data_IF_842229895297
#
_entry.id   IF_842229895297
#
_cell.length_a   1.000
_cell.length_b   1.000
_cell.length_c   1.000
_cell.angle_alpha   90.00
_cell.angle_beta   90.00
_cell.angle_gamma   90.00
#
_symmetry.space_group_name_H-M   'P 1'
#
loop_
_entity.id
_entity.type
_entity.pdbx_description
1 polymer ?
#
# COMPACT_ATOMS: atom_id res chain seq x y z
N UNK A 1 -7.55 -21.73 -2.97
CA UNK A 1 -6.62 -20.28 -3.25
C UNK A 1 -5.68 -19.72 -2.29
N UNK A 2 -5.87 -20.74 -0.87
CA UNK A 2 -5.05 -19.46 -0.11
C UNK A 2 -3.22 -20.18 -0.06
N UNK A 3 -2.52 -20.95 -0.60
CA UNK A 3 -1.45 -20.97 -0.32
C UNK A 3 -0.33 -20.33 -1.31
N UNK A 4 -1.24 -20.38 -2.93
CA UNK A 4 -0.95 -19.18 -3.87
C UNK A 4 -0.67 -17.65 -3.70
N UNK A 5 -1.40 -17.01 -2.53
CA UNK A 5 -1.56 -15.45 -2.33
C UNK A 5 -0.47 -15.56 -1.32
N UNK A 6 -0.27 -16.44 -0.46
CA UNK A 6 0.89 -16.38 0.31
C UNK A 6 2.02 -16.49 0.02
N UNK A 7 2.58 -17.44 -0.84
CA UNK A 7 3.72 -17.05 -1.43
C UNK A 7 3.92 -16.00 -2.56
N UNK A 8 3.20 -15.71 -2.77
CA UNK A 8 3.22 -14.04 -3.48
C UNK A 8 3.88 -13.07 -2.53
N UNK A 9 3.14 -12.95 -1.39
CA UNK A 9 3.78 -12.19 -0.39
C UNK A 9 5.20 -12.17 0.36
N UNK A 10 5.02 -13.50 0.44
CA UNK A 10 6.75 -14.00 0.76
C UNK A 10 7.62 -13.61 -0.40
N UNK A 11 7.51 -13.76 -1.53
CA UNK A 11 8.14 -13.39 -3.11
C UNK A 11 8.15 -11.82 -2.66
N UNK A 12 7.50 -10.80 -2.21
CA UNK A 12 7.72 -9.68 -1.54
C UNK A 12 8.07 -8.89 -0.62
N UNK A 13 8.81 -9.99 -0.27
CA UNK A 13 9.40 -9.89 1.52
C UNK A 13 8.17 -9.95 2.38
N UNK A 14 7.02 -9.85 2.14
CA UNK A 14 6.28 -10.15 3.65
C UNK A 14 5.99 -10.69 4.26
N UNK A 15 6.88 -11.16 5.10
CA UNK A 15 6.70 -12.50 5.91
C UNK A 15 6.17 -12.71 7.47
N UNK A 16 5.76 -13.75 7.67
CA UNK A 16 5.32 -14.08 9.31
C UNK A 16 4.18 -13.15 9.39
N UNK A 17 3.30 -13.00 8.51
CA UNK A 17 1.88 -12.27 8.35
C UNK A 17 1.06 -12.94 9.75
N UNK A 18 0.37 -11.88 10.05
CA UNK A 18 -0.95 -12.37 10.74
C UNK A 18 -2.20 -12.89 10.25
N UNK A 19 -3.00 -11.99 10.43
CA UNK A 19 -4.43 -12.56 9.50
C UNK A 19 -4.02 -11.70 8.14
N UNK A 20 -4.17 -12.45 7.11
CA UNK A 20 -4.47 -11.88 5.46
C UNK A 20 -5.46 -11.92 4.76
N UNK A 21 -6.59 -11.03 4.75
CA UNK A 21 -7.70 -10.85 4.33
C UNK A 21 -7.50 -10.45 2.35
N UNK A 22 -7.74 -11.12 1.78
CA UNK A 22 -8.00 -11.07 0.49
C UNK A 22 -9.17 -10.62 0.17
N UNK A 23 -9.26 -9.55 -0.90
CA UNK A 23 -10.61 -9.11 -1.61
C UNK A 23 -11.76 -8.65 -1.36
N UNK A 24 -11.54 -8.45 -0.01
CA UNK A 24 -12.80 -8.27 0.97
C UNK A 24 -14.29 -7.56 0.45
N UNK A 25 -15.65 -7.66 0.46
CA UNK A 25 -16.38 -6.88 -0.01
C UNK A 25 -16.52 -5.72 0.93
N UNK A 26 -17.30 -4.35 0.14
CA UNK A 26 -17.81 -3.40 1.25
C UNK A 26 -17.83 -3.01 2.76
N UNK A 27 -18.46 -4.22 2.85
CA UNK A 27 -19.43 -4.47 4.04
C UNK A 27 -18.56 -5.45 5.09
N UNK A 28 -17.47 -6.42 5.15
CA UNK A 28 -16.61 -6.97 5.49
C UNK A 28 -15.27 -5.56 5.81
N UNK A 29 -15.23 -4.96 5.20
CA UNK A 29 -14.59 -3.74 5.12
C UNK A 29 -14.74 -2.46 6.53
N UNK A 30 -16.55 -1.95 6.31
CA UNK A 30 -16.97 -1.71 7.06
C UNK A 30 -16.82 -2.46 8.57
N UNK A 31 -17.18 -3.70 8.60
CA UNK A 31 -17.08 -4.22 10.24
C UNK A 31 -15.81 -4.19 10.64
N UNK A 32 -14.62 -4.13 9.81
CA UNK A 32 -13.13 -4.33 10.34
C UNK A 32 -13.24 -2.75 10.85
N UNK A 33 -13.40 -1.42 9.86
CA UNK A 33 -12.87 -0.49 10.69
C UNK A 33 -13.72 -0.19 11.80
N UNK A 34 -14.94 -0.14 11.79
CA UNK A 34 -16.07 -0.20 13.28
C UNK A 34 -15.01 -1.09 14.44
N UNK A 35 -15.19 -1.96 14.57
CA UNK A 35 -14.12 -3.37 15.31
C UNK A 35 -12.96 -2.53 15.84
N UNK A 36 -12.29 -2.41 14.84
CA UNK A 36 -11.38 -1.30 15.17
C UNK A 36 -10.86 0.30 15.88
N UNK A 37 -12.54 0.49 15.69
CA UNK A 37 -12.71 1.79 15.84
C UNK A 37 -11.67 3.15 15.32
N UNK A 38 -11.40 2.80 13.94
CA UNK A 38 -10.98 3.58 12.73
C UNK A 38 -11.54 4.16 12.14
N UNK A 39 -12.79 4.34 12.48
CA UNK A 39 -13.75 5.44 11.64
C UNK A 39 -15.13 5.22 11.85
N UNK A 40 -16.49 6.11 11.81
CA UNK A 40 -17.27 5.82 12.34
C UNK A 40 -18.65 5.99 11.16
N UNK A 41 -19.52 5.82 10.99
CA UNK A 41 -20.96 6.00 10.29
C UNK A 41 -21.36 7.51 10.39
N UNK A 42 -21.54 8.09 8.83
CA UNK A 42 -22.33 9.17 9.28
C UNK A 42 -23.74 8.99 9.63
N UNK A 43 -24.45 9.99 9.16
CA UNK A 43 -26.18 9.44 9.58
C UNK A 43 -26.75 8.86 8.27
N UNK A 44 -26.37 8.88 7.26
CA UNK A 44 -26.59 8.75 6.20
C UNK A 44 -25.86 7.36 5.58
N UNK A 45 -24.91 6.93 6.79
CA UNK A 45 -24.33 5.56 6.62
C UNK A 45 -23.11 5.74 5.56
N UNK A 46 -22.46 7.23 5.35
CA UNK A 46 -20.96 6.55 4.72
C UNK A 46 -20.29 7.06 5.81
N UNK A 47 -18.89 5.64 5.56
CA UNK A 47 -17.69 5.66 6.97
C UNK A 47 -17.05 7.38 7.10
N UNK A 48 -16.85 7.44 8.09
CA UNK A 48 -16.29 8.88 8.24
C UNK A 48 -14.91 8.80 9.24
N UNK A 49 -13.52 9.04 8.42
CA UNK A 49 -12.23 8.47 9.38
C UNK A 49 -11.33 9.79 9.26
N UNK A 50 -10.75 9.91 10.06
CA UNK A 50 -9.83 11.12 10.46
C UNK A 50 -8.39 10.75 9.97
N UNK A 51 -7.52 11.45 9.40
CA UNK A 51 -6.38 11.18 8.60
C UNK A 51 -5.04 11.75 9.48
N UNK A 52 -5.37 12.40 10.95
CA UNK A 52 -4.98 13.11 11.81
C UNK A 52 -3.69 14.23 11.33
N UNK A 53 -2.56 14.43 11.21
CA UNK A 53 -2.06 15.40 11.01
C UNK A 53 -2.02 15.46 9.37
N UNK A 54 -1.86 14.66 8.95
CA UNK A 54 -1.71 14.53 7.09
C UNK A 54 -2.95 14.62 6.57
N UNK A 55 -4.03 15.59 6.18
CA UNK A 55 -4.76 15.97 6.02
C UNK A 55 -4.48 16.10 4.07
N UNK A 56 -3.63 16.11 3.74
CA UNK A 56 -3.04 16.20 2.29
C UNK A 56 -1.76 15.59 1.85
N UNK A 57 -1.52 15.92 0.62
CA UNK A 57 -0.19 15.32 0.07
C UNK A 57 0.78 15.91 0.57
N UNK A 58 2.18 14.96 1.34
CA UNK A 58 3.48 15.50 1.88
C UNK A 58 4.24 15.62 0.74
N UNK A 59 3.88 16.44 -0.20
CA UNK A 59 4.97 16.96 -1.70
C UNK A 59 6.30 16.34 -1.70
N UNK A 60 7.27 16.81 -0.42
CA UNK A 60 8.23 16.89 -0.30
C UNK A 60 8.89 15.75 0.34
N UNK A 61 7.85 14.45 0.62
CA UNK A 61 8.42 13.08 1.18
C UNK A 61 7.84 12.11 0.37
N UNK A 62 8.52 12.88 -1.03
CA UNK A 62 7.94 11.98 -2.05
C UNK A 62 9.01 11.67 -3.13
N UNK A 63 9.66 10.88 -3.10
CA UNK A 63 11.22 9.85 -3.97
C UNK A 63 10.83 9.19 -4.51
N UNK A 64 11.92 8.63 -5.66
CA UNK A 64 12.10 7.85 -6.94
C UNK A 64 13.10 7.09 -6.39
N UNK A 65 13.16 5.99 -6.48
CA UNK A 65 14.34 5.34 -6.41
C UNK A 65 15.34 5.80 -7.78
N UNK A 66 17.12 5.99 -7.42
CA UNK A 66 17.68 6.25 -8.53
C UNK A 66 18.42 4.55 -8.98
N UNK A 67 17.86 4.46 -9.31
CA UNK A 67 18.87 2.91 -10.17
C UNK A 67 18.96 2.94 -11.78
N UNK A 68 19.67 1.86 -12.25
CA UNK A 68 19.89 1.86 -14.29
C UNK A 68 18.88 1.63 -14.87
N UNK A 69 17.43 1.39 -14.14
CA UNK A 69 16.07 2.20 -14.81
C UNK A 69 16.10 3.12 -15.24
N UNK A 70 15.90 3.60 -13.75
CA UNK A 70 15.44 5.25 -13.91
C UNK A 70 16.21 6.20 -13.83
N UNK A 71 17.64 6.15 -13.81
CA UNK A 71 18.98 7.14 -13.40
C UNK A 71 18.66 8.08 -15.08
N UNK A 72 18.22 7.53 -16.41
CA UNK A 72 18.12 7.89 -17.44
C UNK A 72 17.01 8.95 -18.22
N UNK A 73 16.00 7.83 -17.45
CA UNK A 73 14.54 8.19 -17.44
C UNK A 73 13.42 8.89 -17.19
N UNK A 74 13.98 8.89 -16.14
CA UNK A 74 13.07 10.29 -15.19
C UNK A 74 13.86 11.56 -15.13
N UNK A 75 12.68 12.15 -15.41
CA UNK A 75 13.24 13.73 -14.90
C UNK A 75 12.46 13.97 -13.95
N UNK A 76 14.38 14.37 -13.48
CA UNK A 76 14.83 14.60 -11.71
C UNK A 76 14.67 16.15 -11.96
N UNK A 77 14.25 16.31 -10.71
CA UNK A 77 14.42 17.86 -9.70
C UNK A 77 13.61 18.39 -8.77
N UNK A 78 12.92 19.09 -8.08
CA UNK A 78 12.43 19.64 -7.04
C UNK A 78 11.33 18.28 -6.71
N UNK A 79 10.52 18.30 -7.70
CA UNK A 79 9.21 17.54 -7.53
C UNK A 79 9.32 15.88 -7.99
N UNK A 80 10.50 15.12 -8.39
CA UNK A 80 11.16 13.87 -8.27
C UNK A 80 12.39 14.03 -7.79
N UNK A 81 12.70 13.96 -6.51
CA UNK A 81 13.26 13.21 -6.18
C UNK A 81 14.51 12.52 -5.58
N UNK A 82 15.57 12.21 -6.45
CA UNK A 82 16.51 10.85 -6.03
C UNK A 82 16.36 10.16 -5.10
N UNK A 83 16.07 9.08 -4.72
CA UNK A 83 16.64 8.29 -3.45
C UNK A 83 17.37 6.85 -4.02
N UNK A 84 18.35 7.06 -3.00
CA UNK A 84 19.50 6.11 -2.96
C UNK A 84 18.92 4.34 -3.00
N UNK A 85 19.27 3.80 -3.70
CA UNK A 85 18.62 2.02 -3.70
C UNK A 85 18.79 1.29 -2.19
N UNK A 86 20.28 1.57 -1.72
CA UNK A 86 20.41 1.12 -0.83
C UNK A 86 19.80 1.39 0.69
N UNK A 87 19.56 2.87 0.46
CA UNK A 87 18.45 3.39 1.34
C UNK A 87 17.13 2.98 1.37
N UNK A 88 16.72 2.66 0.01
CA UNK A 88 15.59 2.27 -0.21
C UNK A 88 15.65 0.87 0.51
N UNK A 89 16.06 0.37 0.19
CA UNK A 89 15.94 -1.43 0.50
C UNK A 89 15.97 -1.39 1.95
N UNK A 90 16.92 -0.36 3.05
CA UNK A 90 16.74 -0.72 4.53
C UNK A 90 15.52 -0.06 5.00
N UNK A 91 14.63 0.90 4.37
CA UNK A 91 13.88 1.39 4.71
C UNK A 91 12.70 0.47 4.37
N UNK A 92 12.88 -0.30 3.43
CA UNK A 92 11.73 -1.66 3.11
C UNK A 92 12.02 -2.29 4.11
N UNK A 93 13.15 -2.97 4.37
CA UNK A 93 13.28 -4.12 5.47
C UNK A 93 12.84 -3.08 6.77
N UNK A 94 12.55 -2.33 7.00
CA UNK A 94 12.08 -1.92 8.32
C UNK A 94 10.32 -1.79 8.16
N UNK A 95 9.75 -1.86 7.10
CA UNK A 95 8.06 -1.58 6.76
C UNK A 95 7.85 -3.11 6.54
N UNK A 96 8.42 -3.74 6.65
CA UNK A 96 8.55 -5.35 6.09
C UNK A 96 8.64 -6.02 7.58
N UNK A 97 9.66 -5.71 8.50
CA UNK A 97 9.38 -6.52 9.79
C UNK A 97 8.98 -5.48 11.00
N UNK A 98 8.02 -4.51 10.42
CA UNK A 98 7.05 -3.64 10.95
C UNK A 98 5.20 -4.69 10.56
N UNK A 99 5.35 -5.12 9.74
CA UNK A 99 3.93 -5.81 9.33
C UNK A 99 4.36 -7.41 10.21
N UNK A 100 5.38 -7.83 10.53
CA UNK A 100 5.12 -9.55 11.22
C UNK A 100 4.52 -9.33 12.25
N UNK A 101 3.65 -10.30 12.08
CA UNK A 101 2.45 -10.78 13.26
C UNK A 101 1.17 -10.03 12.97
N UNK A 102 1.11 -8.78 12.13
CA UNK A 102 0.60 -7.41 11.93
C UNK A 102 -0.75 -8.09 10.74
N UNK A 103 -2.48 -8.52 11.10
CA UNK A 103 -3.02 -8.20 10.45
C UNK A 103 -3.10 -7.55 8.80
N UNK A 104 -3.13 -8.46 7.76
CA UNK A 104 -3.10 -7.21 6.56
C UNK A 104 -3.89 -7.40 5.30
N UNK A 105 -3.97 -6.47 4.66
CA UNK A 105 -5.68 -6.85 3.67
C UNK A 105 -4.90 -6.29 2.14
N UNK A 106 -5.29 -7.01 1.65
CA UNK A 106 -4.97 -7.37 -0.12
C UNK A 106 -6.06 -7.04 -0.84
N UNK A 107 -5.86 -6.09 -1.76
CA UNK A 107 -6.92 -5.83 -2.92
C UNK A 107 -6.22 -5.84 -3.88
N UNK A 108 -6.82 -6.96 -4.74
CA UNK A 108 -6.23 -6.90 -6.63
C UNK A 108 -6.95 -6.30 -7.31
N UNK A 109 -6.23 -4.78 -7.66
CA UNK A 109 -7.04 -3.89 -8.56
C UNK A 109 -6.29 -3.15 -10.16
N UNK A 110 -6.99 -2.94 -10.50
CA UNK A 110 -6.55 -2.21 -11.97
C UNK A 110 -6.44 -0.99 -12.09
N UNK A 111 -5.58 -0.23 -12.65
CA UNK A 111 -5.24 0.89 -13.55
C UNK A 111 -5.56 1.62 -14.35
N UNK A 112 -6.60 2.24 -15.08
CA UNK A 112 -6.97 2.06 -16.05
C UNK A 112 -8.35 1.13 -16.55
N UNK A 113 -9.25 1.90 -17.30
CA UNK A 113 -10.76 1.03 -17.61
C UNK A 113 -10.48 0.20 -19.11
N UNK A 114 -9.83 0.18 -19.77
CA UNK A 114 -9.70 0.29 -21.32
C UNK A 114 -8.50 -1.74 -20.87
N UNK A 115 -8.94 -3.10 -21.22
CA UNK A 115 -8.47 -3.92 -20.85
C UNK A 115 -6.96 -3.96 -21.56
N UNK A 116 -6.89 -3.58 -22.60
CA UNK A 116 -5.34 -3.28 -23.56
C UNK A 116 -4.48 -2.55 -22.70
N UNK A 117 -4.49 -1.48 -22.10
CA UNK A 117 -4.17 -0.57 -21.14
C UNK A 117 -3.83 -0.53 -19.97
N UNK A 118 -4.33 -1.55 -19.02
CA UNK A 118 -5.18 -1.91 -17.67
C UNK A 118 -3.91 -2.10 -17.04
N UNK A 119 -3.34 -1.79 -16.10
CA UNK A 119 -1.88 -2.22 -15.45
C UNK A 119 -2.88 -3.03 -13.79
N UNK A 120 -2.24 -4.46 -13.96
CA UNK A 120 -3.01 -4.83 -12.64
C UNK A 120 -1.80 -4.08 -11.23
N UNK A 121 -2.80 -4.20 -10.53
CA UNK A 121 -2.24 -3.33 -9.00
C UNK A 121 -2.53 -4.08 -7.90
#
# INVERSE_FOLDING_TARGET
MGNRGRMALEAQGLRGLGSVHWNLSTAELYEHVLRRSEGRLSRQGALVVLTGQHTGRSANDRFIVCDDTTRDTVWWGKVNAPYESNRFEALFERMTAYLEGREVFVQDCFVGADPDYRMPV
#
